data_IF_637084985943
#
_entry.id   IF_637084985943
#
_cell.length_a   1.000
_cell.length_b   1.000
_cell.length_c   1.000
_cell.angle_alpha   90.00
_cell.angle_beta   90.00
_cell.angle_gamma   90.00
#
_symmetry.space_group_name_H-M   'P 1'
#
loop_
_entity.id
_entity.type
_entity.pdbx_description
1 polymer ?
#
# COMPACT_ATOMS: atom_id res chain seq x y z
N UNK A 1 -31.07 16.05 -26.15
CA UNK A 1 -29.81 16.12 -26.26
C UNK A 1 -28.80 16.81 -24.80
N UNK A 2 -29.53 18.07 -24.83
CA UNK A 2 -29.08 18.76 -23.24
C UNK A 2 -29.07 18.22 -22.24
N UNK A 3 -30.23 17.59 -21.85
CA UNK A 3 -31.02 17.48 -20.68
C UNK A 3 -29.56 15.84 -20.39
N UNK A 4 -29.37 15.01 -21.84
CA UNK A 4 -28.75 13.91 -21.55
C UNK A 4 -27.29 14.33 -20.94
N UNK A 5 -26.49 15.16 -21.50
CA UNK A 5 -25.54 15.85 -21.53
C UNK A 5 -25.10 16.71 -19.77
N UNK A 6 -26.36 16.99 -19.42
CA UNK A 6 -26.14 17.68 -17.90
C UNK A 6 -26.24 16.39 -17.00
N UNK A 7 -27.32 15.45 -17.28
CA UNK A 7 -27.06 14.27 -16.56
C UNK A 7 -25.92 13.43 -16.15
N UNK A 8 -24.96 13.27 -17.78
CA UNK A 8 -24.13 12.99 -17.95
C UNK A 8 -22.71 13.61 -16.84
N UNK A 9 -23.04 15.05 -16.73
CA UNK A 9 -22.03 15.46 -15.97
C UNK A 9 -22.48 15.54 -14.57
N UNK A 10 -23.57 15.35 -14.26
CA UNK A 10 -23.86 14.93 -12.64
C UNK A 10 -23.61 14.25 -12.21
N UNK A 11 -23.57 13.03 -13.00
CA UNK A 11 -22.98 11.24 -12.69
C UNK A 11 -21.75 11.57 -12.86
N UNK A 12 -20.93 12.25 -13.58
CA UNK A 12 -18.94 12.12 -13.20
C UNK A 12 -19.06 12.76 -12.60
N UNK A 13 -19.64 14.17 -11.87
CA UNK A 13 -19.57 14.63 -10.46
C UNK A 13 -19.84 14.30 -9.40
N UNK A 14 -20.47 12.96 -9.38
CA UNK A 14 -21.25 11.84 -8.56
C UNK A 14 -19.77 10.81 -8.04
N UNK A 15 -19.81 10.57 -8.85
CA UNK A 15 -18.33 9.58 -9.60
C UNK A 15 -17.32 9.85 -8.40
N UNK A 16 -17.17 10.62 -9.04
CA UNK A 16 -15.70 11.81 -8.66
C UNK A 16 -15.67 11.81 -7.18
N UNK A 17 -16.86 12.29 -6.18
CA UNK A 17 -17.15 12.61 -5.23
C UNK A 17 -16.89 10.99 -4.35
N UNK A 18 -17.65 10.01 -4.98
CA UNK A 18 -17.76 8.56 -4.16
C UNK A 18 -15.92 8.35 -4.34
N UNK A 19 -15.49 8.77 -5.28
CA UNK A 19 -14.14 7.72 -5.18
C UNK A 19 -13.19 8.51 -4.83
N UNK A 20 -13.78 9.64 -4.17
CA UNK A 20 -12.72 10.40 -3.20
C UNK A 20 -12.96 10.25 -1.94
N UNK A 21 -14.17 9.78 -1.76
CA UNK A 21 -14.59 9.30 -0.42
C UNK A 21 -14.07 7.90 -0.03
N UNK A 22 -13.90 7.10 -1.09
CA UNK A 22 -13.49 5.47 -0.65
C UNK A 22 -11.57 5.77 -0.68
N UNK A 23 -10.71 6.52 -1.20
CA UNK A 23 -9.75 6.90 -0.82
C UNK A 23 -9.54 7.66 0.57
N UNK A 24 -10.61 8.52 0.89
CA UNK A 24 -10.26 8.78 2.00
C UNK A 24 -10.78 8.18 3.37
N UNK A 25 -11.63 6.94 3.14
CA UNK A 25 -12.22 6.33 4.11
C UNK A 25 -10.91 5.48 4.12
N UNK A 26 -10.21 4.77 3.13
CA UNK A 26 -8.53 4.01 3.19
C UNK A 26 -7.56 4.86 3.66
N UNK A 27 -7.67 5.96 3.70
CA UNK A 27 -6.37 6.62 4.72
C UNK A 27 -6.95 6.75 6.11
N UNK A 28 -8.37 6.71 6.24
CA UNK A 28 -8.70 7.22 7.87
C UNK A 28 -8.55 5.27 8.10
N UNK A 29 -8.57 4.05 7.50
CA UNK A 29 -8.40 2.86 7.87
C UNK A 29 -7.21 2.40 7.98
N UNK A 30 -6.19 3.19 7.67
CA UNK A 30 -4.41 2.90 7.50
C UNK A 30 -4.30 3.78 8.84
N UNK A 31 -4.73 4.86 9.35
CA UNK A 31 -4.70 5.68 10.33
C UNK A 31 -5.15 5.16 11.74
N UNK A 32 -6.25 4.28 11.29
CA UNK A 32 -6.76 3.76 11.97
C UNK A 32 -5.85 2.27 12.62
N UNK A 33 -5.29 1.92 12.04
CA UNK A 33 -4.86 0.48 12.57
C UNK A 33 -3.55 0.76 12.76
N UNK A 34 -2.65 1.87 12.35
CA UNK A 34 -1.44 2.51 12.69
C UNK A 34 -1.50 3.14 14.55
N UNK A 35 -2.78 3.73 14.93
CA UNK A 35 -2.89 4.35 15.89
C UNK A 35 -3.41 2.75 17.07
N UNK A 36 -3.85 1.87 16.88
CA UNK A 36 -3.97 0.82 17.35
C UNK A 36 -2.77 -0.27 17.69
N UNK A 37 -1.83 0.06 16.64
CA UNK A 37 -0.43 -0.62 16.66
C UNK A 37 0.24 -0.18 17.77
N UNK A 38 -0.24 1.50 18.14
CA UNK A 38 0.82 1.86 18.69
C UNK A 38 0.48 2.19 20.45
N UNK A 39 -0.86 1.84 20.46
CA UNK A 39 -1.51 1.98 21.67
C UNK A 39 -1.26 0.25 22.17
N UNK A 40 -0.90 -0.56 21.13
CA UNK A 40 -0.76 -1.62 21.70
C UNK A 40 0.57 -1.80 22.42
N UNK A 41 1.29 -1.48 21.64
CA UNK A 41 2.84 -1.61 21.60
C UNK A 41 3.41 -0.53 22.94
N UNK A 42 2.27 0.34 23.49
CA UNK A 42 2.33 1.10 24.77
C UNK A 42 1.66 0.07 25.84
N UNK A 43 1.01 -0.84 25.45
CA UNK A 43 0.74 -1.94 26.62
C UNK A 43 -0.97 -2.29 26.87
N UNK A 44 -1.74 -1.29 26.04
CA UNK A 44 -3.07 -1.56 26.05
C UNK A 44 -3.42 -2.78 25.71
N UNK A 45 -4.43 -3.46 26.13
CA UNK A 45 -5.22 -4.43 25.75
C UNK A 45 -5.95 -5.07 25.48
N UNK A 46 -6.18 -5.51 23.85
CA UNK A 46 -6.95 -5.83 23.16
C UNK A 46 -8.27 -5.68 23.29
N UNK A 47 -8.77 -6.02 24.86
CA UNK A 47 -10.05 -5.50 25.01
C UNK A 47 -10.93 -4.76 25.39
N UNK A 48 -9.83 -3.97 26.24
CA UNK A 48 -9.47 -2.38 26.55
C UNK A 48 -9.72 -1.16 25.08
N UNK A 49 -8.88 -1.72 24.15
CA UNK A 49 -8.93 -0.87 22.96
C UNK A 49 -10.69 -1.11 22.27
N UNK A 50 -10.96 -1.98 22.64
CA UNK A 50 -12.61 -2.38 21.69
C UNK A 50 -13.64 -1.89 22.54
N UNK A 51 -13.47 -1.77 24.23
CA UNK A 51 -14.16 -0.97 25.02
C UNK A 51 -14.17 0.73 24.49
N UNK A 52 -12.58 1.14 24.74
CA UNK A 52 -12.93 2.52 24.11
C UNK A 52 -12.67 2.95 22.91
N UNK A 53 -13.36 2.41 22.05
CA UNK A 53 -13.35 2.47 20.69
C UNK A 53 -14.50 2.37 20.24
N UNK A 54 -15.47 1.30 21.01
CA UNK A 54 -16.25 0.65 20.73
C UNK A 54 -16.52 -0.52 19.42
N UNK A 55 -15.25 -0.77 18.72
CA UNK A 55 -15.18 -1.75 18.13
C UNK A 55 -14.94 -2.95 18.90
N UNK A 56 -15.48 -4.25 18.02
CA UNK A 56 -15.50 -4.97 18.40
C UNK A 56 -14.32 -5.57 18.10
N UNK A 57 -13.69 -6.49 19.10
CA UNK A 57 -12.18 -7.12 19.62
C UNK A 57 -12.08 -7.96 18.05
N UNK A 58 -12.66 -8.45 17.41
CA UNK A 58 -12.37 -8.88 16.36
C UNK A 58 -12.31 -7.56 14.85
N UNK A 59 -12.54 -6.69 15.28
CA UNK A 59 -12.41 -5.37 14.44
C UNK A 59 -11.28 -4.46 14.80
N UNK A 60 -10.36 -4.71 16.06
CA UNK A 60 -9.37 -3.98 16.48
C UNK A 60 -8.04 -5.40 15.76
N UNK A 61 -8.55 -6.30 15.85
CA UNK A 61 -7.64 -7.26 15.83
C UNK A 61 -7.38 -7.50 13.98
N UNK A 62 -8.58 -7.25 13.42
CA UNK A 62 -8.44 -6.72 12.32
C UNK A 62 -7.69 -5.73 11.30
N UNK A 63 -7.70 -4.50 11.97
CA UNK A 63 -7.58 -3.42 11.67
C UNK A 63 -5.83 -3.50 12.09
N UNK A 64 -5.33 -3.89 13.57
CA UNK A 64 -3.94 -4.28 13.22
C UNK A 64 -3.26 -4.91 12.50
N UNK A 65 -3.84 -6.06 12.24
CA UNK A 65 -3.03 -7.15 10.99
C UNK A 65 -3.02 -6.45 10.31
N UNK A 66 -4.12 -5.56 9.27
CA UNK A 66 -3.95 -4.47 8.14
C UNK A 66 -3.02 -3.70 7.91
N UNK A 67 -2.45 -3.02 9.28
CA UNK A 67 -1.59 -2.08 9.37
C UNK A 67 -0.37 -2.40 9.55
N UNK A 68 -0.55 -3.53 9.90
CA UNK A 68 1.40 -4.20 10.28
C UNK A 68 1.51 -5.20 8.65
N UNK A 69 0.53 -5.77 7.77
CA UNK A 69 0.74 -5.69 6.36
C UNK A 69 1.61 -4.48 5.20
N UNK A 70 0.62 -3.74 5.22
CA UNK A 70 0.71 -2.29 4.40
C UNK A 70 1.78 -1.31 5.38
N UNK A 71 2.51 -2.00 6.56
CA UNK A 71 3.88 -0.87 7.13
C UNK A 71 5.32 -2.20 5.94
N UNK A 72 5.00 -3.39 5.78
CA UNK A 72 5.64 -4.26 5.44
C UNK A 72 6.07 -4.27 4.09
N UNK A 73 5.54 -3.61 3.03
CA UNK A 73 5.08 -3.37 1.43
C UNK A 73 5.82 -2.23 1.37
N UNK A 74 5.81 -0.86 2.28
CA UNK A 74 6.45 -0.20 2.15
C UNK A 74 7.78 0.35 2.77
N UNK A 75 8.22 -0.39 3.25
CA UNK A 75 10.03 -0.84 3.92
C UNK A 75 10.77 -0.81 2.75
N UNK A 76 10.22 -2.04 1.45
CA UNK A 76 11.14 -2.06 0.38
C UNK A 76 11.32 -1.34 -0.31
N UNK A 77 10.57 -0.16 -0.62
CA UNK A 77 10.93 0.49 -1.70
C UNK A 77 11.74 1.85 -1.62
N UNK A 78 12.53 1.72 -0.79
CA UNK A 78 13.41 3.03 0.00
C UNK A 78 15.47 2.68 -0.03
N UNK A 79 15.68 1.62 -0.42
CA UNK A 79 17.24 1.32 -0.44
C UNK A 79 17.69 1.15 -1.72
N UNK A 80 17.39 0.93 -2.75
CA UNK A 80 18.36 0.30 -4.16
C UNK A 80 18.21 1.58 -5.18
N UNK A 81 18.68 2.69 -5.33
CA UNK A 81 19.14 4.03 -6.54
C UNK A 81 19.99 4.78 -5.88
N UNK A 82 21.66 4.20 -5.41
CA UNK A 82 22.23 5.16 -4.97
C UNK A 82 23.74 4.39 -4.23
N UNK A 83 24.08 3.25 -5.69
CA UNK A 83 25.53 3.31 -5.48
C UNK A 83 26.15 1.99 -6.73
N UNK A 84 26.11 2.74 -7.66
CA UNK A 84 27.26 2.20 -8.71
C UNK A 84 27.63 3.34 -9.84
N UNK A 85 28.39 3.93 -9.18
CA UNK A 85 29.55 4.71 -10.20
C UNK A 85 30.58 3.68 -10.74
N UNK A 86 30.57 4.07 -12.28
CA UNK A 86 31.83 4.12 -13.12
C UNK A 86 31.67 2.51 -12.84
N UNK A 87 32.44 1.93 -13.86
CA UNK A 87 33.46 1.46 -14.92
C UNK A 87 33.04 0.92 -16.61
N UNK A 88 33.55 1.36 -17.46
CA UNK A 88 33.81 1.41 -18.65
C UNK A 88 34.44 0.13 -18.70
N UNK A 89 34.42 -0.57 -18.84
CA UNK A 89 35.79 -1.44 -19.84
C UNK A 89 34.38 -2.62 -20.60
N UNK A 90 34.11 -2.78 -21.97
CA UNK A 90 35.18 -2.59 -22.81
C UNK A 90 35.82 -4.19 -22.95
N UNK A 91 34.90 -4.85 -24.03
CA UNK A 91 36.10 -5.72 -24.95
C UNK A 91 34.61 -7.29 -25.21
N UNK A 92 33.86 -7.24 -25.89
CA UNK A 92 33.58 -8.75 -26.39
C UNK A 92 34.44 -8.92 -27.41
N UNK A 93 35.43 -9.77 -27.28
CA UNK A 93 36.27 -10.27 -28.75
C UNK A 93 34.79 -11.92 -28.80
N UNK A 94 35.45 -11.47 -30.63
CA UNK A 94 34.34 -12.70 -31.49
C UNK A 94 34.56 -13.90 -30.55
N UNK A 95 33.43 -15.01 -31.39
CA UNK A 95 33.55 -16.60 -31.53
C UNK A 95 34.76 -17.37 -31.02
N UNK A 96 34.26 -19.23 -30.61
CA UNK A 96 34.84 -19.87 -31.86
C UNK A 96 34.35 -21.03 -31.01
N UNK A 97 33.59 -21.89 -32.41
CA UNK A 97 33.26 -23.46 -32.47
C UNK A 97 33.48 -24.15 -31.29
N UNK A 98 32.99 -25.53 -31.19
CA UNK A 98 33.37 -27.09 -30.90
C UNK A 98 32.15 -27.50 -30.27
N UNK A 99 31.38 -28.35 -30.78
CA UNK A 99 31.45 -29.92 -30.48
C UNK A 99 31.53 -30.74 -29.07
N UNK A 100 30.09 -31.19 -30.00
CA UNK A 100 30.07 -32.89 -29.18
C UNK A 100 29.06 -33.15 -28.19
N UNK A 101 27.64 -33.47 -28.26
CA UNK A 101 27.12 -34.30 -27.15
C UNK A 101 27.26 -36.07 -27.93
N UNK A 102 27.50 -36.75 -26.87
CA UNK A 102 27.39 -38.24 -27.26
C UNK A 102 25.88 -38.78 -27.34
#
# INVERSE_FOLDING_TARGET
MADELERARKREAKLVAVFSAIDARDDAQIALGQALVELRDLGVAQADLAEMTGLSAREVGAAIRAAKDNTADTDDAATDAADSDTTAAGQTPADTNGDQQP
#
